data_IF_853169088249
#
_entry.id   IF_853169088249
#
_cell.length_a   1.000
_cell.length_b   1.000
_cell.length_c   1.000
_cell.angle_alpha   90.00
_cell.angle_beta   90.00
_cell.angle_gamma   90.00
#
_symmetry.space_group_name_H-M   'P 1'
#
loop_
_entity.id
_entity.type
_entity.pdbx_description
1 polymer ?
#
# COMPACT_ATOMS: atom_id res chain seq x y z
N UNK A 1 -0.30 0.55 -28.52
CA UNK A 1 0.69 -0.67 -28.10
C UNK A 1 -0.44 -0.99 -26.41
N UNK A 2 -0.78 -2.02 -26.61
CA UNK A 2 -1.23 -2.45 -25.08
C UNK A 2 -0.41 -2.61 -24.31
N UNK A 3 -0.37 -2.06 -22.92
CA UNK A 3 0.85 -2.13 -21.71
C UNK A 3 0.51 -3.65 -21.34
N UNK A 4 1.32 -4.38 -20.98
CA UNK A 4 1.65 -5.84 -20.66
C UNK A 4 1.32 -5.44 -18.55
N UNK A 5 1.70 -4.52 -18.14
CA UNK A 5 1.09 -3.88 -17.09
C UNK A 5 0.35 -2.99 -16.88
N UNK A 6 -1.15 -3.26 -16.69
CA UNK A 6 -2.41 -2.50 -16.41
C UNK A 6 -1.61 -1.18 -15.44
N UNK A 7 -2.02 -2.17 -13.82
CA UNK A 7 -1.83 -1.29 -13.18
C UNK A 7 -0.44 -1.36 -12.06
N UNK A 8 0.12 -0.68 -11.55
CA UNK A 8 1.02 -1.13 -10.01
C UNK A 8 0.41 -0.11 -8.78
N UNK A 9 0.44 -1.04 -7.76
CA UNK A 9 0.02 -0.49 -6.68
C UNK A 9 1.71 -0.60 -5.82
N UNK A 10 2.29 0.36 -4.95
CA UNK A 10 3.47 0.24 -4.35
C UNK A 10 2.96 0.67 -2.78
N UNK A 11 3.09 -0.24 -2.13
CA UNK A 11 3.58 -0.38 -0.50
C UNK A 11 4.88 0.42 -0.66
N UNK A 12 4.81 1.89 -0.08
CA UNK A 12 6.24 2.64 0.21
C UNK A 12 6.01 4.00 0.42
N UNK A 13 7.00 4.55 0.75
CA UNK A 13 7.15 5.69 1.63
C UNK A 13 6.16 6.61 2.08
N UNK A 14 6.12 7.77 2.70
CA UNK A 14 5.74 8.12 4.03
C UNK A 14 5.82 9.69 3.58
N UNK A 15 4.20 10.26 4.09
CA UNK A 15 4.03 11.69 3.83
C UNK A 15 4.75 12.52 5.04
N UNK A 16 4.84 11.85 5.84
CA UNK A 16 5.33 12.53 6.68
C UNK A 16 7.47 12.74 6.53
N UNK A 17 7.78 12.53 5.55
CA UNK A 17 9.27 12.31 5.18
C UNK A 17 10.32 11.34 6.03
N UNK A 18 9.74 10.47 6.10
CA UNK A 18 9.77 9.23 7.09
C UNK A 18 10.51 8.29 6.09
N UNK A 19 11.61 7.77 6.33
CA UNK A 19 11.93 6.13 5.61
C UNK A 19 11.01 5.16 6.12
N UNK A 20 10.40 4.68 4.69
CA UNK A 20 9.78 3.52 4.88
C UNK A 20 10.50 2.53 4.64
N UNK A 21 10.73 1.10 4.96
CA UNK A 21 11.36 -0.47 4.93
C UNK A 21 11.79 -0.66 3.28
N UNK A 22 10.82 -0.58 2.32
CA UNK A 22 10.79 -1.33 1.37
C UNK A 22 11.55 -0.29 -0.04
N UNK A 23 11.42 1.23 0.10
CA UNK A 23 11.88 2.50 -0.26
C UNK A 23 13.22 2.81 0.31
N UNK A 24 13.59 2.40 1.48
CA UNK A 24 15.07 2.89 2.23
C UNK A 24 15.89 1.75 1.92
N UNK A 25 15.24 0.86 2.00
CA UNK A 25 15.36 -1.14 1.25
C UNK A 25 16.73 -0.93 -0.04
N UNK A 26 16.09 -0.18 -0.69
CA UNK A 26 16.22 -0.03 -2.36
C UNK A 26 15.98 0.82 -2.85
N UNK A 27 16.82 2.27 -2.20
CA UNK A 27 16.40 3.86 -3.23
C UNK A 27 16.06 4.01 -4.87
N UNK A 28 17.30 3.43 -5.07
CA UNK A 28 17.45 3.36 -6.61
C UNK A 28 16.37 2.51 -7.17
N UNK A 29 15.71 1.31 -7.03
CA UNK A 29 14.65 0.65 -7.23
C UNK A 29 13.67 0.92 -7.49
N UNK A 30 13.52 1.85 -6.08
CA UNK A 30 11.99 2.51 -5.99
C UNK A 30 12.04 3.86 -6.69
N UNK A 31 12.96 4.54 -7.02
CA UNK A 31 12.97 5.50 -8.19
C UNK A 31 12.52 5.11 -9.46
N UNK A 32 13.71 3.99 -10.24
CA UNK A 32 12.91 3.55 -11.46
C UNK A 32 11.43 3.21 -11.26
N UNK A 33 10.93 2.72 -10.53
CA UNK A 33 9.45 1.68 -10.43
C UNK A 33 8.93 2.67 -10.46
N UNK A 34 8.69 4.01 -9.89
CA UNK A 34 7.75 4.94 -8.93
C UNK A 34 7.89 5.89 -10.88
N UNK A 35 9.24 5.97 -11.38
CA UNK A 35 8.97 7.32 -12.52
C UNK A 35 8.70 6.13 -13.92
N UNK A 36 8.35 5.19 -13.74
CA UNK A 36 7.88 4.39 -15.02
C UNK A 36 6.26 4.35 -14.89
N UNK A 37 6.48 4.91 -16.46
CA UNK A 37 4.97 5.38 -16.83
C UNK A 37 4.21 4.06 -17.41
N UNK A 38 3.78 3.43 -15.98
CA UNK A 38 2.96 2.56 -15.95
C UNK A 38 1.14 3.07 -15.79
N UNK A 39 0.30 2.83 -16.90
CA UNK A 39 -1.06 3.42 -16.84
C UNK A 39 -1.43 3.88 -15.77
N UNK A 40 -1.34 2.82 -14.67
CA UNK A 40 -2.58 3.44 -13.61
C UNK A 40 -1.43 3.00 -12.56
N UNK A 41 -0.89 4.19 -11.57
CA UNK A 41 0.10 4.12 -10.40
C UNK A 41 -0.95 4.80 -9.42
N UNK A 42 -0.57 3.90 -8.22
CA UNK A 42 -0.97 3.96 -7.00
C UNK A 42 0.08 3.79 -5.97
N UNK A 43 -0.18 4.67 -4.89
CA UNK A 43 1.02 4.78 -4.02
C UNK A 43 0.56 4.62 -2.23
N UNK A 44 0.34 3.58 -1.81
CA UNK A 44 -0.06 3.33 -0.32
C UNK A 44 1.06 3.75 0.73
N UNK A 45 1.01 4.76 1.12
CA UNK A 45 2.40 4.91 2.30
C UNK A 45 1.82 4.40 3.54
N UNK A 46 3.52 4.67 4.56
CA UNK A 46 2.97 3.84 5.60
C UNK A 46 2.07 4.40 6.55
N UNK A 47 1.68 5.61 6.27
CA UNK A 47 0.75 6.03 6.92
C UNK A 47 -1.22 5.74 6.64
N UNK A 48 -0.77 4.87 5.88
CA UNK A 48 -2.35 4.39 5.81
C UNK A 48 -2.49 3.23 6.38
N UNK A 49 -1.53 2.08 7.13
CA UNK A 49 -0.82 1.31 7.61
C UNK A 49 -2.17 1.38 8.91
N UNK A 50 -2.29 -0.13 8.83
CA UNK A 50 -3.19 -0.30 9.79
C UNK A 50 -2.98 -2.23 10.34
N UNK A 51 -2.90 -1.56 12.25
CA UNK A 51 -2.89 -3.07 12.77
C UNK A 51 -4.12 -4.13 12.61
N UNK A 52 -4.00 -5.27 12.22
CA UNK A 52 -5.05 -6.02 12.59
C UNK A 52 -4.92 -7.02 13.85
N UNK A 53 -6.46 -7.05 14.53
CA UNK A 53 -6.13 -7.92 15.49
C UNK A 53 -6.20 -9.14 15.20
N UNK A 54 -6.22 -10.31 15.62
CA UNK A 54 -6.10 -11.73 15.36
C UNK A 54 -7.81 -11.80 15.23
N UNK A 55 -9.13 -11.26 15.99
CA UNK A 55 -10.34 -11.44 15.53
C UNK A 55 -10.41 -11.07 14.43
N UNK A 56 -10.06 -9.67 13.97
CA UNK A 56 -10.47 -9.37 12.52
C UNK A 56 -9.85 -10.84 11.48
N UNK A 57 -9.78 -11.60 12.08
CA UNK A 57 -8.98 -13.04 11.02
C UNK A 57 -10.13 -13.55 10.81
N UNK A 58 -10.45 -14.66 10.30
CA UNK A 58 -11.36 -15.66 9.98
C UNK A 58 -10.52 -16.99 10.77
N UNK A 59 -10.82 -17.97 11.33
CA UNK A 59 -10.60 -18.50 12.20
C UNK A 59 -9.60 -19.42 12.06
N UNK A 60 -9.40 -19.75 10.35
CA UNK A 60 -8.67 -20.67 9.29
C UNK A 60 -7.27 -19.74 9.78
N UNK A 61 -7.55 -18.87 9.58
CA UNK A 61 -5.92 -17.87 9.15
C UNK A 61 -5.53 -17.53 10.66
N UNK A 62 -6.26 -17.66 11.70
CA UNK A 62 -5.90 -17.31 13.06
C UNK A 62 -5.03 -18.35 12.78
N UNK A 63 -4.72 -19.48 13.28
CA UNK A 63 -3.92 -20.47 13.25
C UNK A 63 -2.61 -19.99 12.66
N UNK A 64 -2.19 -19.85 11.50
CA UNK A 64 -0.90 -19.46 10.60
C UNK A 64 -0.33 -18.40 11.68
N UNK A 65 -1.17 -17.41 12.01
CA UNK A 65 -0.84 -15.94 13.10
C UNK A 65 -1.06 -15.69 14.26
N UNK A 66 -1.12 -17.15 14.92
CA UNK A 66 -1.46 -17.48 16.28
C UNK A 66 0.17 -17.23 17.17
N UNK A 67 1.02 -16.80 16.52
CA UNK A 67 2.19 -16.06 17.49
C UNK A 67 2.53 -14.33 17.97
N UNK A 68 1.59 -13.91 16.78
CA UNK A 68 1.37 -12.30 16.86
C UNK A 68 0.38 -11.94 17.48
N UNK A 69 -0.13 -11.17 18.07
CA UNK A 69 -0.95 -10.47 18.95
C UNK A 69 -1.78 -9.58 18.12
N UNK A 70 -1.06 -9.20 16.96
CA UNK A 70 -1.27 -7.93 16.14
C UNK A 70 -0.73 -8.22 15.11
N UNK A 71 -0.82 -8.20 13.54
CA UNK A 71 -0.39 -7.99 12.45
C UNK A 71 -0.51 -6.33 12.18
N UNK A 72 0.83 -5.77 11.67
CA UNK A 72 0.88 -4.94 10.78
C UNK A 72 0.12 -5.49 9.37
N UNK A 73 -0.38 -4.87 9.13
CA UNK A 73 -1.16 -5.22 7.47
C UNK A 73 -0.96 -4.13 6.56
N UNK A 74 0.15 -3.69 6.25
CA UNK A 74 1.07 -2.90 5.31
C UNK A 74 0.32 -3.79 3.52
N UNK A 75 0.84 -4.84 3.74
CA UNK A 75 1.15 -5.69 2.29
C UNK A 75 -0.51 -6.26 2.08
N UNK A 76 -1.23 -6.10 3.03
CA UNK A 76 -2.24 -6.99 2.94
C UNK A 76 -3.02 -5.65 2.40
N UNK A 77 -3.44 -4.55 2.88
CA UNK A 77 -3.70 -2.98 2.44
C UNK A 77 -3.16 -2.55 1.34
N UNK A 78 -2.08 -3.04 0.81
CA UNK A 78 -1.87 -2.66 -0.67
C UNK A 78 -2.62 -3.33 -1.97
N UNK A 79 -2.20 -5.13 -0.93
CA UNK A 79 -2.97 -6.27 -1.90
C UNK A 79 -4.73 -5.53 -2.22
N UNK A 80 -5.41 -5.53 -1.07
CA UNK A 80 -6.41 -5.24 -1.25
C UNK A 80 -7.19 -4.08 -2.13
N UNK A 81 -6.55 -2.78 -1.92
CA UNK A 81 -6.66 -1.72 -2.57
C UNK A 81 -6.04 -1.82 -4.29
N UNK A 82 -5.29 -3.08 -4.43
CA UNK A 82 -5.09 -3.30 -5.85
C UNK A 82 -6.28 -4.68 -6.19
N UNK A 83 -7.06 -5.00 -5.56
CA UNK A 83 -8.07 -5.79 -5.65
C UNK A 83 -9.40 -4.89 -5.93
N UNK A 84 -9.76 -3.85 -5.21
CA UNK A 84 -10.60 -3.26 -4.48
C UNK A 84 -10.40 -1.56 -4.75
N UNK A 85 -10.14 -0.65 -5.53
CA UNK A 85 -9.67 0.61 -5.21
C UNK A 85 -10.86 1.26 -4.46
N UNK A 86 -11.91 1.23 -4.39
CA UNK A 86 -12.83 1.58 -3.63
C UNK A 86 -12.53 1.65 -2.17
N UNK A 87 -11.92 0.66 -1.76
CA UNK A 87 -11.16 0.91 -0.29
C UNK A 87 -10.23 2.04 0.34
N UNK A 88 -9.70 2.80 -0.87
CA UNK A 88 -8.98 4.09 -0.61
C UNK A 88 -10.23 4.94 -0.56
N UNK A 89 -10.78 5.68 0.09
CA UNK A 89 -11.24 6.22 0.44
C UNK A 89 -11.42 7.73 0.32
N UNK A 90 -10.19 8.03 0.76
CA UNK A 90 -9.59 9.57 0.30
C UNK A 90 -7.97 9.51 -0.61
N UNK A 91 -7.68 10.59 -1.50
CA UNK A 91 -6.89 10.27 -2.44
C UNK A 91 -6.19 11.78 -2.74
N UNK A 92 -5.02 12.13 -3.45
CA UNK A 92 -4.50 12.69 -4.20
C UNK A 92 -4.14 12.53 -5.32
N UNK A 93 -3.92 12.92 -6.54
CA UNK A 93 -3.19 13.13 -7.48
C UNK A 93 -1.73 13.63 -6.87
N UNK A 94 -0.91 13.40 -7.51
CA UNK A 94 0.34 14.09 -7.43
C UNK A 94 1.44 13.32 -7.93
N UNK A 95 2.81 14.08 -8.18
CA UNK A 95 3.99 13.64 -8.33
C UNK A 95 4.83 12.96 -7.09
N UNK A 96 5.47 11.79 -7.13
CA UNK A 96 6.12 10.78 -6.38
C UNK A 96 7.28 10.90 -6.63
N UNK A 97 8.58 10.97 -5.85
CA UNK A 97 9.71 10.73 -6.48
C UNK A 97 10.29 10.04 -5.39
N UNK A 98 11.73 9.58 -5.24
CA UNK A 98 12.14 8.92 -4.44
C UNK A 98 13.76 9.72 -4.51
N UNK A 99 13.88 9.90 -3.31
CA UNK A 99 15.37 10.74 -2.77
C UNK A 99 16.36 9.81 -2.63
N UNK A 100 17.56 10.26 -2.19
CA UNK A 100 18.51 8.93 -2.29
C UNK A 100 18.93 8.28 -0.93
N UNK A 101 17.76 8.35 0.15
CA UNK A 101 17.81 7.43 1.06
C UNK A 101 16.64 6.63 1.22
N UNK A 102 15.90 6.92 0.43
CA UNK A 102 14.10 6.15 0.21
C UNK A 102 13.23 7.15 0.45
N UNK A 103 13.56 8.30 1.05
CA UNK A 103 12.30 9.57 1.14
C UNK A 103 11.36 9.86 0.57
N UNK A 104 10.48 9.91 0.46
CA UNK A 104 9.28 10.20 -0.75
C UNK A 104 9.14 11.64 -0.67
N UNK A 105 9.20 12.34 -2.00
CA UNK A 105 8.90 13.49 -2.16
C UNK A 105 7.75 14.19 -2.72
N UNK A 106 6.81 14.77 -2.37
CA UNK A 106 5.50 14.98 -3.29
C UNK A 106 5.70 16.06 -4.06
N UNK A 107 5.20 16.34 -5.37
CA UNK A 107 5.34 17.52 -6.20
C UNK A 107 3.92 17.48 -7.41
N UNK A 108 3.74 18.06 -8.21
CA UNK A 108 2.76 18.19 -9.33
C UNK A 108 3.03 16.57 -9.74
N UNK A 109 1.60 15.97 -10.46
CA UNK A 109 1.85 14.66 -11.15
C UNK A 109 0.31 14.18 -10.66
N UNK A 110 0.15 12.73 -11.76
CA UNK A 110 -0.18 12.33 -11.69
C UNK A 110 -0.55 10.33 -11.27
N UNK A 111 0.15 10.06 -10.29
CA UNK A 111 -0.04 9.35 -9.32
C UNK A 111 -0.90 9.48 -7.76
N UNK A 112 -1.84 8.13 -8.13
CA UNK A 112 -2.81 8.35 -6.80
C UNK A 112 -1.74 7.97 -5.96
N UNK A 113 -2.06 8.94 -5.10
CA UNK A 113 -1.49 9.13 -3.66
C UNK A 113 -2.84 8.34 -2.31
N UNK A 114 -2.74 7.41 -2.28
CA UNK A 114 -3.34 6.83 -0.90
C UNK A 114 -3.78 7.64 0.60
N UNK A 115 -4.42 8.16 0.70
CA UNK A 115 -4.47 8.84 2.24
C UNK A 115 -5.36 8.34 3.04
N UNK A 116 -6.33 7.63 2.65
CA UNK A 116 -7.54 6.98 3.79
C UNK A 116 -7.89 5.68 3.47
N UNK A 117 -7.73 4.59 4.25
CA UNK A 117 -8.29 3.37 4.05
C UNK A 117 -10.17 2.98 4.80
N UNK A 118 -10.73 2.35 4.30
CA UNK A 118 -12.03 1.96 5.13
C UNK A 118 -11.89 0.76 5.23
N UNK A 119 -11.36 1.37 6.62
CA UNK A 119 -10.88 0.30 7.51
C UNK A 119 -11.82 -1.30 7.64
N UNK A 120 -13.01 -0.57 8.32
CA UNK A 120 -14.22 -1.56 8.30
C UNK A 120 -14.22 -2.88 7.03
N UNK A 121 -14.62 -2.28 5.90
CA UNK A 121 -14.45 -3.03 4.90
C UNK A 121 -13.63 -3.63 4.45
N UNK A 122 -11.94 -3.14 4.87
CA UNK A 122 -11.25 -4.09 5.05
C UNK A 122 -11.22 -5.52 5.99
N UNK A 123 -11.51 -4.72 7.02
CA UNK A 123 -11.55 -6.39 8.24
C UNK A 123 -12.53 -6.92 7.68
N UNK A 124 -13.97 -6.49 7.15
CA UNK A 124 -14.97 -7.41 6.54
C UNK A 124 -14.49 -8.32 5.78
N UNK A 125 -13.63 -7.64 4.64
CA UNK A 125 -12.44 -8.32 3.68
C UNK A 125 -11.86 -9.85 3.93
N UNK A 126 -11.29 -9.32 5.05
CA UNK A 126 -10.03 -10.70 5.48
C UNK A 126 -11.36 -11.74 6.49
N UNK A 127 -12.58 -11.46 6.97
CA UNK A 127 -13.21 -12.23 7.23
C UNK A 127 -13.79 -12.92 6.17
N UNK A 128 -14.03 -12.56 4.95
CA UNK A 128 -14.74 -13.14 3.58
C UNK A 128 -13.93 -14.20 3.25
N UNK A 129 -12.39 -14.23 3.62
CA UNK A 129 -11.77 -15.17 2.62
C UNK A 129 -12.24 -16.52 2.76
N UNK A 130 -12.16 -17.28 2.03
CA UNK A 130 -12.85 -18.78 1.49
C UNK A 130 -11.45 -19.82 1.94
N UNK A 131 -12.03 -20.56 2.50
CA UNK A 131 -11.23 -21.68 2.99
C UNK A 131 -10.53 -22.60 2.36
#
# INVERSE_FOLDING_TARGET
>A
MVPLVEQVVYLGGGTGGEQEFNWWFDPEAAQIAVNTPFPHRTVVPLDVGISVLKTDLKPSLGRFFARSPELPAWDAVAAAIALDPALATDRADVGVTVGGSGTMNLGPGSISLVLALDQERFRQTLQSVRD
#
